data_IF_545962882439
#
_entry.id   IF_545962882439
#
_cell.length_a   1.000
_cell.length_b   1.000
_cell.length_c   1.000
_cell.angle_alpha   90.00
_cell.angle_beta   90.00
_cell.angle_gamma   90.00
#
_symmetry.space_group_name_H-M   'P 1'
#
loop_
_entity.id
_entity.type
_entity.pdbx_description
1 polymer ?
#
# COMPACT_ATOMS: atom_id res chain seq x y z
N UNK A 1 40.24 -40.87 6.77
CA UNK A 1 39.01 -41.00 6.67
C UNK A 1 37.96 -39.72 7.08
N UNK A 2 37.87 -38.84 5.89
CA UNK A 2 37.27 -37.59 6.17
C UNK A 2 35.77 -37.70 6.95
N UNK A 3 35.80 -37.00 8.18
CA UNK A 3 34.06 -36.54 8.54
C UNK A 3 33.83 -35.20 7.91
N UNK A 4 33.00 -35.46 6.59
CA UNK A 4 32.61 -34.45 6.45
C UNK A 4 30.79 -34.74 6.80
N UNK A 5 30.41 -34.36 7.98
CA UNK A 5 29.08 -33.50 8.57
C UNK A 5 29.29 -32.41 9.04
N UNK A 6 28.43 -31.68 8.63
CA UNK A 6 27.70 -30.96 8.13
C UNK A 6 26.56 -30.37 7.37
N UNK A 7 25.10 -30.43 7.31
CA UNK A 7 23.99 -29.68 7.04
C UNK A 7 23.99 -29.14 5.76
N UNK A 8 23.53 -29.56 4.88
CA UNK A 8 22.49 -29.49 3.74
C UNK A 8 21.64 -28.66 5.48
N UNK A 9 21.71 -27.25 4.91
CA UNK A 9 20.41 -26.06 5.55
C UNK A 9 19.93 -26.02 4.44
N UNK A 10 18.84 -26.58 4.26
CA UNK A 10 18.00 -26.11 3.47
C UNK A 10 17.13 -24.79 4.06
N UNK A 11 17.29 -24.09 3.29
CA UNK A 11 16.98 -22.77 3.64
C UNK A 11 15.57 -22.24 3.08
N UNK A 12 14.97 -23.07 3.53
CA UNK A 12 12.98 -23.04 3.53
C UNK A 12 12.76 -21.98 4.39
N UNK A 13 13.46 -20.90 4.31
CA UNK A 13 12.20 -19.72 4.94
C UNK A 13 11.34 -19.38 4.29
N UNK A 14 10.27 -19.09 4.98
CA UNK A 14 8.82 -18.76 4.29
C UNK A 14 9.11 -17.80 3.62
N UNK A 15 8.95 -18.49 2.49
CA UNK A 15 8.68 -17.66 0.65
C UNK A 15 7.73 -16.59 0.55
N UNK A 16 8.19 -15.32 1.05
CA UNK A 16 7.01 -14.25 1.70
C UNK A 16 6.38 -13.81 0.09
N UNK A 17 5.09 -14.61 0.97
CA UNK A 17 3.89 -15.15 -1.25
C UNK A 17 3.36 -13.92 -1.64
N UNK A 18 4.52 -13.68 -2.86
CA UNK A 18 3.89 -12.46 -3.85
C UNK A 18 3.08 -12.01 -3.83
N UNK A 19 1.41 -12.92 -3.72
CA UNK A 19 0.46 -13.33 -3.96
C UNK A 19 -1.09 -13.26 -2.66
N UNK A 20 -0.41 -12.27 -1.79
CA UNK A 20 -1.11 -11.80 -0.45
C UNK A 20 -2.17 -10.73 -0.98
N UNK A 21 -3.63 -10.73 -1.99
CA UNK A 21 -4.17 -9.92 -2.52
C UNK A 21 -4.26 -9.07 -1.34
N UNK A 22 -4.00 -7.49 -1.56
CA UNK A 22 -4.24 -6.55 -0.79
C UNK A 22 -5.70 -5.82 -0.61
N UNK A 23 -6.37 -7.04 -0.56
CA UNK A 23 -7.72 -7.17 -0.42
C UNK A 23 -8.48 -5.95 0.58
N UNK A 24 -7.67 -5.30 1.67
CA UNK A 24 -8.59 -3.97 2.14
C UNK A 24 -7.80 -3.41 2.64
N UNK A 25 -7.04 -2.77 2.02
CA UNK A 25 -6.01 -1.32 2.55
C UNK A 25 -7.05 -0.41 1.87
N UNK A 26 -6.84 0.36 2.90
CA UNK A 26 -7.56 1.85 2.41
C UNK A 26 -6.86 2.85 1.60
N UNK A 27 -8.62 2.84 0.46
CA UNK A 27 -7.77 4.12 -0.27
C UNK A 27 -7.72 5.32 -0.46
N UNK A 28 -7.16 5.79 -0.98
CA UNK A 28 -7.41 7.63 -0.94
C UNK A 28 -7.30 7.75 -2.36
N UNK A 29 -8.43 8.89 -2.92
CA UNK A 29 -7.88 9.63 -3.78
C UNK A 29 -7.15 10.21 -4.01
N UNK A 30 -6.02 10.03 -5.22
CA UNK A 30 -4.88 11.01 -5.27
C UNK A 30 -4.43 11.33 -6.65
N UNK A 31 -3.99 12.91 -6.41
CA UNK A 31 -3.28 13.41 -7.68
C UNK A 31 -2.18 12.61 -7.92
N UNK A 32 -1.96 12.15 -9.42
CA UNK A 32 -1.01 11.33 -9.95
C UNK A 32 -0.84 11.96 -11.76
N UNK A 33 0.46 12.09 -11.66
CA UNK A 33 1.01 12.22 -13.23
C UNK A 33 1.00 10.66 -13.75
N UNK A 34 0.05 10.90 -14.69
CA UNK A 34 0.22 9.75 -15.72
C UNK A 34 0.64 10.30 -17.32
N UNK A 35 1.59 9.18 -17.67
CA UNK A 35 2.17 9.45 -18.86
C UNK A 35 1.40 9.82 -20.12
N UNK A 36 1.18 10.20 -21.13
CA UNK A 36 0.50 10.57 -21.86
C UNK A 36 0.53 9.48 -23.11
N UNK A 37 1.65 8.92 -23.51
CA UNK A 37 2.27 7.66 -24.05
C UNK A 37 1.51 6.27 -24.05
N UNK A 38 0.66 6.23 -25.30
CA UNK A 38 -0.28 5.08 -25.24
C UNK A 38 0.52 3.32 -24.62
N UNK A 39 2.01 3.61 -25.05
CA UNK A 39 3.03 2.65 -25.11
C UNK A 39 3.46 2.24 -23.30
N UNK A 40 3.31 3.75 -22.57
CA UNK A 40 3.35 3.89 -20.92
C UNK A 40 2.59 3.79 -20.31
N UNK A 41 2.12 3.42 -19.80
CA UNK A 41 1.00 2.96 -18.46
C UNK A 41 1.81 3.72 -16.90
N UNK A 42 3.04 4.29 -17.22
CA UNK A 42 3.36 4.73 -16.03
C UNK A 42 3.08 5.43 -15.48
N UNK A 43 2.43 5.54 -13.72
CA UNK A 43 2.40 6.75 -13.37
C UNK A 43 3.01 7.12 -12.01
N UNK A 44 2.85 8.40 -11.16
CA UNK A 44 3.51 8.95 -9.97
C UNK A 44 2.49 9.88 -9.67
N UNK A 45 2.63 9.91 -8.33
CA UNK A 45 2.09 10.65 -6.88
C UNK A 45 2.89 11.94 -7.46
N UNK A 46 1.74 13.16 -7.47
CA UNK A 46 1.88 14.43 -7.40
C UNK A 46 3.02 14.98 -6.04
N UNK A 47 3.04 14.26 -4.95
CA UNK A 47 3.24 14.70 -3.91
C UNK A 47 5.00 14.29 -3.91
N UNK A 48 5.42 13.93 -4.78
CA UNK A 48 6.99 13.08 -4.71
C UNK A 48 7.38 13.82 -6.03
N UNK A 49 6.37 15.07 -6.78
CA UNK A 49 7.43 15.77 -8.08
C UNK A 49 7.57 16.47 -7.32
N UNK A 50 9.21 17.13 -7.92
CA UNK A 50 9.75 18.49 -7.59
C UNK A 50 9.36 19.59 -8.35
N UNK A 51 8.46 19.28 -9.63
CA UNK A 51 8.41 19.67 -10.90
C UNK A 51 7.17 20.09 -11.15
N UNK A 52 6.43 21.71 -11.06
CA UNK A 52 4.83 21.42 -11.91
C UNK A 52 4.42 20.47 -12.71
N UNK A 53 5.39 20.39 -13.86
CA UNK A 53 5.47 19.04 -14.68
C UNK A 53 6.07 17.86 -14.78
N UNK A 54 5.93 16.60 -14.31
CA UNK A 54 7.71 15.68 -14.23
C UNK A 54 7.19 14.99 -15.85
N UNK A 55 8.44 14.43 -16.06
CA UNK A 55 8.86 14.10 -17.49
C UNK A 55 8.99 12.47 -16.72
N UNK A 56 8.44 11.72 -17.55
CA UNK A 56 7.85 9.90 -17.50
C UNK A 56 9.76 9.82 -17.28
N UNK A 57 9.98 9.06 -16.60
CA UNK A 57 11.21 8.46 -16.10
C UNK A 57 11.58 7.26 -17.54
N UNK A 58 10.42 6.60 -17.77
CA UNK A 58 10.76 5.30 -18.62
C UNK A 58 11.05 5.65 -19.99
N UNK A 59 10.07 6.80 -20.80
CA UNK A 59 9.58 7.00 -22.26
C UNK A 59 10.23 8.35 -22.16
N UNK A 60 10.44 9.29 -21.25
CA UNK A 60 10.61 11.19 -21.26
C UNK A 60 9.95 11.47 -22.20
N UNK A 61 8.42 11.15 -21.92
CA UNK A 61 7.51 12.02 -22.63
C UNK A 61 6.86 13.05 -21.52
N UNK A 62 6.21 14.05 -21.92
CA UNK A 62 5.42 14.73 -20.58
C UNK A 62 4.24 14.29 -20.47
N UNK A 63 4.03 14.40 -18.77
CA UNK A 63 2.91 13.67 -17.95
C UNK A 63 2.09 14.50 -17.88
N UNK A 64 0.84 13.95 -17.60
CA UNK A 64 -0.52 14.48 -17.33
C UNK A 64 -0.72 14.67 -16.08
N UNK A 65 -1.71 15.66 -15.00
CA UNK A 65 -2.67 15.59 -13.81
C UNK A 65 -3.17 14.76 -14.05
N UNK A 66 -3.75 13.71 -13.17
CA UNK A 66 -4.88 13.10 -13.16
C UNK A 66 -5.40 12.30 -11.68
N UNK A 67 -6.08 11.63 -11.40
CA UNK A 67 -6.76 11.76 -10.29
C UNK A 67 -6.85 10.11 -9.99
N UNK A 68 -6.20 9.09 -9.37
CA UNK A 68 -6.23 7.56 -8.73
C UNK A 68 -6.62 7.36 -7.36
N UNK A 69 -7.76 6.39 -7.38
CA UNK A 69 -7.87 6.13 -5.52
C UNK A 69 -6.67 4.83 -5.85
N UNK A 70 -5.35 4.60 -4.80
CA UNK A 70 -4.32 4.20 -4.47
C UNK A 70 -4.59 3.94 -2.83
N UNK A 71 -3.72 3.12 -2.78
CA UNK A 71 -3.68 2.88 -1.21
C UNK A 71 -3.04 3.59 -0.35
N UNK A 72 -3.64 4.23 0.60
CA UNK A 72 -2.53 5.07 1.54
C UNK A 72 -1.37 5.10 1.65
N UNK A 73 -0.43 6.12 1.18
CA UNK A 73 0.91 5.87 1.47
C UNK A 73 1.63 6.44 3.38
N UNK A 74 2.39 6.11 3.44
CA UNK A 74 2.76 6.26 5.12
C UNK A 74 4.25 6.53 4.87
N UNK A 75 4.55 8.08 4.71
CA UNK A 75 6.02 8.46 4.62
C UNK A 75 7.06 8.27 5.96
N UNK A 76 6.09 8.19 6.97
CA UNK A 76 6.86 7.94 8.29
C UNK A 76 6.59 7.26 8.74
N UNK A 77 7.74 6.06 9.52
CA UNK A 77 7.11 5.31 10.59
C UNK A 77 6.50 5.61 12.12
N UNK A 78 6.14 6.97 11.83
CA UNK A 78 5.54 7.35 13.12
C UNK A 78 4.06 7.39 12.71
N UNK A 79 3.98 7.74 11.20
CA UNK A 79 2.89 7.26 10.91
C UNK A 79 1.95 6.83 10.63
N UNK A 80 2.91 5.63 10.23
CA UNK A 80 2.51 3.50 10.65
C UNK A 80 1.84 3.49 11.48
N UNK A 81 3.03 3.95 12.42
CA UNK A 81 2.45 3.29 14.31
C UNK A 81 0.74 3.94 14.33
N UNK A 82 0.66 5.52 13.72
CA UNK A 82 -0.87 6.39 14.45
C UNK A 82 -1.76 5.30 13.29
N UNK A 83 -1.27 5.28 11.73
CA UNK A 83 -2.40 4.12 11.54
C UNK A 83 -3.06 3.08 11.57
N UNK A 84 -1.80 2.09 12.02
CA UNK A 84 -2.33 0.43 12.96
C UNK A 84 -3.24 0.77 14.65
N UNK A 85 -2.94 1.73 15.27
CA UNK A 85 -3.37 2.41 16.32
C UNK A 85 -5.20 2.90 15.57
N UNK A 86 -5.35 3.91 14.88
CA UNK A 86 -6.78 4.37 14.06
C UNK A 86 -7.05 3.18 13.41
N UNK A 87 -6.85 2.26 12.84
CA UNK A 87 -7.45 1.25 12.29
C UNK A 87 -7.86 0.44 14.02
N UNK A 88 -7.15 -0.04 14.85
CA UNK A 88 -7.67 -0.83 15.76
C UNK A 88 -8.68 -0.27 16.29
N UNK A 89 -8.51 1.09 16.44
CA UNK A 89 -10.00 1.92 17.26
C UNK A 89 -10.93 1.55 16.31
N UNK A 90 -10.48 1.89 14.81
CA UNK A 90 -12.08 1.55 13.71
C UNK A 90 -12.74 0.08 13.82
N UNK A 91 -12.18 -0.71 14.28
CA UNK A 91 -12.60 -1.87 14.70
C UNK A 91 -13.36 -2.40 15.80
N UNK A 92 -12.95 -1.24 16.91
CA UNK A 92 -13.41 -1.50 18.41
C UNK A 92 -15.01 -0.80 18.06
N UNK A 93 -15.01 0.48 17.37
CA UNK A 93 -16.01 1.02 17.28
C UNK A 93 -17.21 0.29 16.46
N UNK A 94 -16.80 -0.77 15.34
CA UNK A 94 -17.84 -1.15 14.64
C UNK A 94 -18.35 -2.71 15.63
N UNK A 95 -17.42 -3.05 16.35
CA UNK A 95 -18.53 -3.57 17.62
C UNK A 95 -19.12 -3.24 18.76
N UNK A 96 -19.71 -1.51 18.60
CA UNK A 96 -20.51 -1.04 19.85
C UNK A 96 -21.57 -0.97 18.99
N UNK A 97 -21.96 -1.11 18.03
CA UNK A 97 -23.21 -0.88 17.28
C UNK A 97 -23.93 -2.20 16.96
N UNK A 98 -23.81 -3.19 17.63
CA UNK A 98 -24.69 -4.64 17.64
C UNK A 98 -24.78 -4.95 19.37
N UNK A 99 -25.74 -3.86 19.47
CA UNK A 99 -26.57 -4.14 20.83
C UNK A 99 -27.57 -3.64 21.08
N UNK A 100 -28.69 -3.85 19.68
CA UNK A 100 -30.23 -3.13 20.28
C UNK A 100 -30.68 -4.42 21.49
N UNK A 101 -30.04 -3.41 22.73
CA UNK A 101 -30.75 -3.82 24.33
C UNK A 101 -32.20 -3.17 23.95
N UNK A 102 -33.60 -4.22 23.98
CA UNK A 102 -34.47 -4.04 24.35
C UNK A 102 -35.13 -2.98 24.95
N UNK A 103 -36.25 -2.65 24.26
CA UNK A 103 -37.01 -1.99 24.23
C UNK A 103 -37.79 -2.76 25.71
N UNK A 104 -38.95 -1.70 26.75
CA UNK A 104 -39.14 -2.25 27.73
C UNK A 104 -40.54 -1.87 27.14
N UNK A 105 -41.85 -3.05 26.78
CA UNK A 105 -42.72 -2.94 27.31
C UNK A 105 -43.42 -4.22 28.04
#
# INVERSE_FOLDING_TARGET
>A
MTRTRRHSFEEEGPLHSWNKPLENLPEEMTVIWSCTNTGCASWMREDFSFKEVPVCSLCKSPMVSSQRSLPILMSSDQQVKRFRKNQQKAKVTDKVLQDPKEAPQ
#
